data_IF_344088765534
#
_entry.id   IF_344088765534
#
_cell.length_a   1.000
_cell.length_b   1.000
_cell.length_c   1.000
_cell.angle_alpha   90.00
_cell.angle_beta   90.00
_cell.angle_gamma   90.00
#
_symmetry.space_group_name_H-M   'P 1'
#
loop_
_entity.id
_entity.type
_entity.pdbx_description
1 polymer ?
#
# COMPACT_ATOMS: atom_id res chain seq x y z
N UNK A 1 19.23 15.91 16.31
CA UNK A 1 18.39 16.14 15.01
C UNK A 1 17.56 16.47 14.92
N UNK A 2 18.04 18.05 14.51
CA UNK A 2 16.51 19.41 14.20
C UNK A 2 15.26 18.39 14.22
N UNK A 3 13.71 18.82 14.93
CA UNK A 3 13.21 18.58 14.89
C UNK A 3 12.23 18.49 13.32
N UNK A 4 12.50 19.79 12.69
CA UNK A 4 12.34 20.01 11.73
C UNK A 4 12.72 19.19 10.34
N UNK A 5 13.82 18.35 10.71
CA UNK A 5 14.27 17.05 8.88
C UNK A 5 13.32 16.04 9.75
N UNK A 6 13.19 15.81 11.00
CA UNK A 6 12.38 14.64 11.32
C UNK A 6 10.94 14.38 10.91
N UNK A 7 10.16 15.81 11.08
CA UNK A 7 8.88 15.83 10.55
C UNK A 7 8.88 16.04 9.18
N UNK A 8 9.95 16.78 8.40
CA UNK A 8 10.13 16.84 6.95
C UNK A 8 10.21 15.28 5.97
N UNK A 9 11.19 14.51 7.01
CA UNK A 9 11.00 13.04 6.26
C UNK A 9 9.75 12.09 6.53
N UNK A 10 9.51 12.44 7.55
CA UNK A 10 8.27 11.85 7.66
C UNK A 10 7.01 11.99 6.92
N UNK A 11 6.84 13.63 6.19
CA UNK A 11 6.03 13.70 5.32
C UNK A 11 6.27 13.40 4.12
N UNK A 12 7.90 13.39 3.91
CA UNK A 12 7.99 12.80 2.43
C UNK A 12 7.78 11.41 2.53
N UNK A 13 8.06 10.38 3.51
CA UNK A 13 7.64 8.78 3.70
C UNK A 13 6.18 9.09 3.69
N UNK A 14 5.39 9.95 3.65
CA UNK A 14 3.73 9.43 3.98
C UNK A 14 3.67 9.72 2.27
N UNK A 15 3.70 11.01 1.65
CA UNK A 15 3.82 11.67 0.23
C UNK A 15 4.30 10.34 -0.24
N UNK A 16 5.31 9.54 -0.08
CA UNK A 16 5.72 8.90 -0.93
C UNK A 16 5.02 7.46 -0.63
N UNK A 17 4.60 6.82 -0.06
CA UNK A 17 3.39 5.79 0.69
C UNK A 17 2.39 5.97 0.08
N UNK A 18 1.26 7.17 -0.25
CA UNK A 18 0.32 7.24 -0.89
C UNK A 18 0.58 6.91 -2.35
N UNK A 19 1.78 7.78 -2.60
CA UNK A 19 2.11 7.40 -4.56
C UNK A 19 1.92 6.34 -4.62
N UNK A 20 2.72 5.60 -3.55
CA UNK A 20 2.83 3.96 -4.08
C UNK A 20 1.63 3.31 -4.26
N UNK A 21 0.94 3.83 -3.30
CA UNK A 21 -0.56 3.01 -3.01
C UNK A 21 -1.43 3.04 -4.15
N UNK A 22 -1.25 4.77 -4.97
CA UNK A 22 -2.17 5.36 -6.29
C UNK A 22 -1.44 4.12 -7.01
N UNK A 23 -0.50 4.24 -7.05
CA UNK A 23 0.56 3.24 -8.71
C UNK A 23 -0.66 2.15 -8.13
N UNK A 24 -0.09 1.07 -7.11
CA UNK A 24 -0.29 0.01 -7.03
C UNK A 24 -2.02 -0.33 -7.20
N UNK A 25 -3.35 0.90 -7.00
CA UNK A 25 -4.29 0.42 -7.04
C UNK A 25 -4.24 0.84 -8.55
N UNK A 26 -3.73 1.41 -9.18
CA UNK A 26 -4.22 1.88 -10.63
C UNK A 26 -3.49 0.35 -11.24
N UNK A 27 -2.67 -0.19 -11.21
CA UNK A 27 -2.07 -1.39 -11.51
C UNK A 27 -3.03 -2.30 -11.56
N UNK A 28 -3.22 -2.86 -10.49
CA UNK A 28 -4.50 -3.63 -9.93
C UNK A 28 -5.42 -3.46 -10.90
N UNK A 29 -6.17 -2.12 -10.88
CA UNK A 29 -7.46 -2.15 -11.81
C UNK A 29 -6.89 -2.33 -13.55
N UNK A 30 -5.71 -2.42 -13.76
CA UNK A 30 -5.73 -2.36 -15.09
C UNK A 30 -5.75 -4.39 -15.22
N UNK A 31 -5.16 -4.59 -14.12
CA UNK A 31 -4.98 -6.85 -14.36
C UNK A 31 -6.53 -6.80 -13.95
N UNK A 32 -7.17 -6.39 -13.32
CA UNK A 32 -8.60 -6.57 -13.54
C UNK A 32 -9.25 -6.53 -14.41
N UNK A 33 -9.14 -5.50 -15.25
CA UNK A 33 -9.88 -4.99 -16.42
C UNK A 33 -9.35 -6.29 -17.20
N UNK A 34 -7.95 -6.62 -17.25
CA UNK A 34 -7.57 -7.54 -18.48
C UNK A 34 -8.08 -8.74 -18.13
N UNK A 35 -7.91 -9.18 -16.78
CA UNK A 35 -8.51 -10.35 -16.40
C UNK A 35 -9.68 -10.45 -16.90
N UNK A 36 -10.82 -9.34 -16.79
CA UNK A 36 -12.08 -9.64 -17.37
C UNK A 36 -12.28 -9.43 -18.84
N UNK A 37 -11.43 -8.61 -19.40
CA UNK A 37 -11.42 -8.63 -20.98
C UNK A 37 -10.78 -10.35 -21.77
N UNK A 38 -10.19 -10.69 -20.82
CA UNK A 38 -9.14 -12.17 -21.48
C UNK A 38 -10.20 -13.69 -21.08
N UNK A 39 -10.66 -13.48 -19.67
CA UNK A 39 -11.83 -14.68 -19.45
C UNK A 39 -13.50 -14.37 -19.24
N UNK A 40 -13.55 -13.19 -19.30
CA UNK A 40 -14.83 -13.07 -19.71
C UNK A 40 -15.76 -13.24 -18.81
N UNK A 41 -15.31 -13.83 -17.53
CA UNK A 41 -15.93 -14.05 -16.15
C UNK A 41 -15.52 -13.34 -14.78
N UNK A 42 -16.43 -13.50 -14.01
CA UNK A 42 -16.13 -12.69 -12.72
C UNK A 42 -15.33 -13.75 -11.99
N UNK A 43 -15.41 -14.71 -12.13
CA UNK A 43 -14.11 -15.79 -11.13
C UNK A 43 -12.48 -15.87 -11.38
N UNK A 44 -12.38 -14.70 -12.61
CA UNK A 44 -11.27 -14.68 -13.08
C UNK A 44 -10.54 -12.88 -12.31
N UNK A 45 -11.53 -12.14 -11.60
CA UNK A 45 -10.87 -11.12 -11.39
C UNK A 45 -11.45 -10.93 -10.17
N UNK A 46 -12.03 -11.88 -9.16
CA UNK A 46 -12.05 -12.08 -7.74
C UNK A 46 -10.63 -12.31 -7.28
N UNK A 47 -9.86 -13.38 -7.74
CA UNK A 47 -8.64 -13.54 -6.94
C UNK A 47 -7.94 -12.50 -7.39
N UNK A 48 -7.76 -11.79 -8.49
CA UNK A 48 -6.96 -10.26 -8.84
C UNK A 48 -6.96 -9.61 -7.37
N UNK A 49 -8.23 -9.17 -7.06
CA UNK A 49 -8.94 -7.90 -6.11
C UNK A 49 -8.58 -8.58 -4.50
N UNK A 50 -8.51 -9.82 -4.42
CA UNK A 50 -8.14 -10.87 -3.12
C UNK A 50 -7.34 -10.66 -3.14
N UNK A 51 -6.00 -10.53 -4.11
CA UNK A 51 -4.24 -10.55 -3.58
C UNK A 51 -3.94 -9.14 -3.85
N UNK A 52 -4.68 -8.47 -4.32
CA UNK A 52 -3.84 -6.60 -4.33
C UNK A 52 -4.75 -6.64 -2.92
N UNK A 53 -5.56 -7.29 -2.03
CA UNK A 53 -5.93 -6.38 -1.14
C UNK A 53 -5.19 -6.98 0.05
N UNK A 54 -4.53 -8.33 0.05
CA UNK A 54 -3.44 -9.19 0.66
C UNK A 54 -2.24 -8.19 0.71
N UNK A 55 -1.92 -7.95 -0.29
CA UNK A 55 -0.57 -7.13 -0.67
C UNK A 55 -0.66 -5.92 -0.24
N UNK A 56 -2.06 -5.25 -0.62
CA UNK A 56 -2.13 -3.95 0.17
C UNK A 56 -1.79 -3.44 1.33
N UNK A 57 -2.44 -4.71 2.45
CA UNK A 57 -2.67 -4.53 3.60
C UNK A 57 -1.47 -5.12 4.45
N UNK A 58 -0.51 -6.40 4.08
CA UNK A 58 0.81 -6.49 3.98
C UNK A 58 1.68 -5.32 3.93
N UNK A 59 1.64 -4.46 3.20
CA UNK A 59 2.43 -3.19 2.39
C UNK A 59 2.37 -2.12 3.92
N UNK A 60 0.83 -2.02 3.86
CA UNK A 60 0.16 -0.90 4.73
C UNK A 60 0.92 -1.17 6.24
N UNK A 61 0.79 -2.79 6.70
CA UNK A 61 1.28 -3.48 7.68
C UNK A 61 2.67 -3.21 8.09
N UNK A 62 3.67 -3.24 7.19
CA UNK A 62 4.85 -2.83 7.15
C UNK A 62 5.37 -1.08 7.45
N UNK A 63 4.67 -0.52 6.97
CA UNK A 63 4.73 1.13 6.91
C UNK A 63 4.43 1.42 8.35
N UNK A 64 3.39 0.85 8.98
CA UNK A 64 2.62 1.48 10.21
C UNK A 64 2.90 0.85 11.60
N UNK A 65 3.55 -0.88 11.03
CA UNK A 65 5.00 -1.68 12.27
C UNK A 65 5.99 -0.85 13.22
N UNK A 66 6.52 -0.04 11.81
CA UNK A 66 7.60 1.12 12.13
C UNK A 66 7.43 2.10 13.05
N UNK A 67 6.32 2.74 13.34
CA UNK A 67 5.94 3.77 13.86
C UNK A 67 5.14 3.28 15.38
N UNK A 68 4.67 1.80 15.78
CA UNK A 68 3.86 1.10 16.63
C UNK A 68 5.22 0.94 17.82
N UNK A 69 6.93 0.53 17.32
CA UNK A 69 7.53 -0.08 17.88
C UNK A 69 8.58 1.34 18.29
N UNK A 70 8.56 2.27 17.42
CA UNK A 70 9.16 4.30 17.68
C UNK A 70 8.27 4.60 19.37
N UNK A 71 6.92 3.80 19.39
CA UNK A 71 6.21 4.63 20.10
C UNK A 71 6.24 3.66 21.72
N UNK A 72 6.26 2.49 21.53
CA UNK A 72 6.15 1.57 22.58
C UNK A 72 7.68 1.65 23.48
N UNK A 73 9.12 1.91 22.53
CA UNK A 73 10.50 1.92 23.57
C UNK A 73 10.39 2.85 24.34
N UNK A 74 9.09 3.73 25.28
CA UNK A 74 9.09 4.32 26.41
C UNK A 74 8.33 4.18 27.62
N UNK A 75 8.81 3.12 27.86
CA UNK A 75 8.11 2.50 29.10
C UNK A 75 9.22 1.79 29.90
#
# INVERSE_FOLDING_TARGET
>A
MNRFVEGTVNAVRYTLAEFFTRIFSAATSVLALWAWFHFSTIYAVIPIVVLALIIGGYLYGIIEGGEREASTGRG
#
